data_IF_174523614289
#
_entry.id   IF_174523614289
#
_cell.length_a   1.000
_cell.length_b   1.000
_cell.length_c   1.000
_cell.angle_alpha   90.00
_cell.angle_beta   90.00
_cell.angle_gamma   90.00
#
_symmetry.space_group_name_H-M   'P 1'
#
loop_
_entity.id
_entity.type
_entity.pdbx_description
1 polymer ?
#
# COMPACT_ATOMS: atom_id res chain seq x y z
N UNK A 1 -1.17 -41.37 -3.71
CA UNK A 1 -1.00 -39.94 -4.28
C UNK A 1 -2.06 -38.76 -4.02
N UNK A 2 -1.38 -37.82 -2.93
CA UNK A 2 -2.06 -37.15 -2.12
C UNK A 2 -1.92 -35.52 -3.18
N UNK A 3 -2.75 -35.16 -3.96
CA UNK A 3 -3.42 -34.34 -4.33
C UNK A 3 -3.05 -32.90 -3.35
N UNK A 4 -2.06 -32.34 -3.17
CA UNK A 4 -2.13 -30.97 -2.57
C UNK A 4 -2.06 -30.16 -3.63
N UNK A 5 -3.70 -30.02 -3.79
CA UNK A 5 -4.13 -28.62 -4.64
C UNK A 5 -4.34 -27.83 -3.45
N UNK A 6 -2.64 -26.68 -3.55
CA UNK A 6 -2.42 -25.82 -3.14
C UNK A 6 -3.24 -24.33 -4.13
N UNK A 7 -4.39 -24.61 -3.72
CA UNK A 7 -5.08 -23.19 -4.10
C UNK A 7 -4.32 -22.52 -4.08
N UNK A 8 -3.83 -21.82 -4.82
CA UNK A 8 -3.04 -20.13 -5.06
C UNK A 8 -4.25 -19.34 -4.79
N UNK A 9 -4.71 -18.51 -3.22
CA UNK A 9 -5.35 -17.65 -3.29
C UNK A 9 -4.72 -16.64 -3.99
N UNK A 10 -5.53 -15.95 -5.12
CA UNK A 10 -4.95 -15.60 -5.96
C UNK A 10 -4.86 -13.49 -4.82
N UNK A 11 -3.70 -13.08 -4.90
CA UNK A 11 -3.71 -12.24 -3.85
C UNK A 11 -4.16 -10.79 -4.44
N UNK A 12 -5.13 -10.42 -3.79
CA UNK A 12 -6.27 -8.77 -4.19
C UNK A 12 -5.58 -7.49 -3.76
N UNK A 13 -4.96 -6.90 -4.43
CA UNK A 13 -4.28 -6.03 -4.28
C UNK A 13 -5.70 -4.91 -3.84
N UNK A 14 -5.93 -4.18 -2.73
CA UNK A 14 -6.87 -3.35 -2.76
C UNK A 14 -6.66 -2.06 -3.00
N UNK A 15 -5.25 -1.60 -3.18
CA UNK A 15 -4.65 -0.50 -3.90
C UNK A 15 -3.10 -0.65 -4.90
N UNK A 16 -3.13 0.67 -5.39
CA UNK A 16 -1.36 0.45 -6.13
C UNK A 16 -0.61 0.21 -5.16
N UNK A 17 -0.52 1.22 -4.24
CA UNK A 17 0.77 1.11 -3.19
C UNK A 17 0.63 -0.25 -2.03
N UNK A 18 0.03 -1.12 -2.06
CA UNK A 18 -0.30 -2.41 -1.64
C UNK A 18 0.28 -3.22 -2.79
N UNK A 19 0.18 -3.29 -3.83
CA UNK A 19 0.75 -3.63 -4.93
C UNK A 19 2.50 -3.27 -5.22
N UNK A 20 2.82 -2.35 -5.10
CA UNK A 20 4.20 -1.37 -5.27
C UNK A 20 4.69 -1.95 -3.61
N UNK A 21 4.60 -2.13 -3.05
CA UNK A 21 4.82 -2.56 -2.02
C UNK A 21 5.21 -3.94 -1.65
N UNK A 22 4.91 -4.75 -2.38
CA UNK A 22 4.62 -5.87 -2.58
C UNK A 22 5.66 -6.60 -3.55
N UNK A 23 5.40 -5.79 -4.36
CA UNK A 23 6.29 -6.61 -6.10
C UNK A 23 7.72 -5.08 -6.16
N UNK A 24 7.45 -4.62 -5.50
CA UNK A 24 8.65 -3.14 -5.93
C UNK A 24 8.80 -2.69 -4.73
N UNK A 25 9.56 -2.95 -3.56
CA UNK A 25 9.75 -2.61 -2.02
C UNK A 25 10.74 -1.30 -2.10
N UNK A 26 11.88 -1.80 -3.21
CA UNK A 26 12.95 -0.68 -2.72
C UNK A 26 12.60 0.31 -3.74
N UNK A 27 11.83 0.27 -5.11
CA UNK A 27 11.56 1.93 -5.29
C UNK A 27 10.40 2.48 -4.53
N UNK A 28 9.47 1.76 -4.03
CA UNK A 28 8.33 2.05 -3.25
C UNK A 28 9.09 2.96 -2.30
N UNK A 29 10.40 2.40 -1.27
CA UNK A 29 11.13 2.89 -0.21
C UNK A 29 12.13 4.21 -0.75
N UNK A 30 12.41 4.29 -2.36
CA UNK A 30 13.03 5.39 -2.60
C UNK A 30 11.92 6.54 -2.98
N UNK A 31 11.16 6.43 -3.18
CA UNK A 31 9.97 7.42 -3.67
C UNK A 31 9.70 7.79 -2.53
N UNK A 32 9.36 7.16 -1.55
CA UNK A 32 9.04 7.84 -0.31
C UNK A 32 9.79 8.45 0.58
N UNK A 33 11.34 8.14 0.10
CA UNK A 33 12.66 9.04 0.63
C UNK A 33 12.85 10.03 -0.22
N UNK A 34 12.26 10.54 -1.21
CA UNK A 34 12.56 11.86 -2.25
C UNK A 34 11.17 12.34 -1.49
N UNK A 35 10.01 12.17 -1.57
CA UNK A 35 8.60 12.98 -1.32
C UNK A 35 9.10 13.38 0.13
N UNK A 36 10.04 12.84 0.90
CA UNK A 36 10.01 12.84 2.14
C UNK A 36 10.52 14.38 2.39
N UNK A 37 11.90 14.27 1.49
CA UNK A 37 12.93 15.40 1.48
C UNK A 37 12.31 16.60 0.13
N UNK A 38 11.32 16.16 -0.46
CA UNK A 38 11.06 17.55 -1.27
C UNK A 38 10.08 18.52 -0.73
N UNK A 39 8.95 18.06 0.46
CA UNK A 39 8.66 18.41 1.48
C UNK A 39 8.11 18.12 1.95
N UNK A 40 8.45 18.26 3.78
CA UNK A 40 8.14 17.10 4.76
C UNK A 40 6.41 17.69 5.41
N UNK A 41 6.13 18.65 4.88
CA UNK A 41 5.08 19.11 5.53
C UNK A 41 3.95 18.58 4.26
N UNK A 42 3.67 18.68 3.22
CA UNK A 42 3.20 18.37 2.32
C UNK A 42 2.48 16.61 2.80
N UNK A 43 4.22 15.94 2.95
CA UNK A 43 3.96 14.47 3.20
C UNK A 43 3.14 14.00 3.84
N UNK A 44 3.48 14.82 5.27
CA UNK A 44 2.70 14.31 6.41
C UNK A 44 1.28 14.71 6.48
N UNK A 45 0.48 16.04 5.57
CA UNK A 45 -0.93 15.83 5.11
C UNK A 45 -0.88 15.01 4.44
N UNK A 46 -0.77 14.40 2.91
CA UNK A 46 -0.93 13.28 2.16
C UNK A 46 -1.05 11.86 3.04
N UNK A 47 -0.02 11.82 4.17
CA UNK A 47 -0.09 10.76 5.05
C UNK A 47 -1.47 10.51 5.75
N UNK A 48 -1.58 12.00 6.36
CA UNK A 48 -2.85 11.67 7.36
C UNK A 48 -4.34 11.79 6.36
N UNK A 49 -4.43 12.08 5.32
CA UNK A 49 -5.55 12.13 4.53
C UNK A 49 -5.52 10.82 4.16
N UNK A 50 -4.81 9.59 3.57
CA UNK A 50 -4.69 9.03 3.32
C UNK A 50 -5.41 7.69 4.24
N UNK A 51 -4.55 7.76 5.68
CA UNK A 51 -5.23 7.40 6.74
C UNK A 51 -6.89 7.85 7.43
N UNK A 52 -7.20 8.71 6.85
CA UNK A 52 -8.70 9.41 6.85
C UNK A 52 -9.38 8.75 5.92
N UNK A 53 -8.72 8.50 4.76
CA UNK A 53 -9.73 8.04 3.59
C UNK A 53 -9.80 6.43 4.10
N UNK A 54 -8.44 5.85 4.37
CA UNK A 54 -8.78 4.13 4.71
C UNK A 54 -9.80 4.15 5.49
N UNK A 55 -9.78 5.05 7.18
CA UNK A 55 -10.36 5.17 8.55
C UNK A 55 -12.47 5.07 7.35
N UNK A 56 -12.88 6.00 6.80
CA UNK A 56 -13.83 6.24 5.79
C UNK A 56 -14.33 4.72 5.32
N UNK A 57 -14.08 4.30 4.69
CA UNK A 57 -13.79 3.07 3.49
C UNK A 57 -14.36 2.08 4.66
N UNK A 58 -13.75 1.78 5.64
CA UNK A 58 -13.79 1.30 6.70
C UNK A 58 -15.19 1.26 7.26
N UNK A 59 -15.47 2.11 7.96
CA UNK A 59 -16.96 2.85 8.45
C UNK A 59 -18.26 2.91 7.47
N UNK A 60 -17.92 2.80 6.26
CA UNK A 60 -18.77 2.65 5.09
C UNK A 60 -19.11 1.41 5.17
N UNK A 61 -18.20 0.65 5.06
CA UNK A 61 -18.69 -1.19 5.20
C UNK A 61 -19.53 -1.43 6.67
#
# INVERSE_FOLDING_TARGET
MVKNDIEEKKKVYRSMKEFEMEIFPKSYAERLETKKNEDPRSFGAGLAEELLEDIKQRLAR
#
